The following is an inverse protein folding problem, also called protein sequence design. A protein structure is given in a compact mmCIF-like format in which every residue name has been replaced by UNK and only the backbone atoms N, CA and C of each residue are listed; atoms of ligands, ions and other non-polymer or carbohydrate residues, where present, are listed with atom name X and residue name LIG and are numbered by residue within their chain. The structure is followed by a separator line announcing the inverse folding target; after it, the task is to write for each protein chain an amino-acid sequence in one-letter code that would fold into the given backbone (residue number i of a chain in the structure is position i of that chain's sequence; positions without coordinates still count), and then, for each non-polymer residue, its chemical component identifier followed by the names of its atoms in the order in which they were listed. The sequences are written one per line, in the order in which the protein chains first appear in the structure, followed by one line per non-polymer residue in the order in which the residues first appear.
data_IF_179580832546
#
_entry.id   IF_179580832546
#
_cell.length_a   1.000
_cell.length_b   1.000
_cell.length_c   1.000
_cell.angle_alpha   90.00
_cell.angle_beta   90.00
_cell.angle_gamma   90.00
#
_symmetry.space_group_name_H-M   'P 1'
#
loop_
_entity.id
_entity.type
_entity.pdbx_description
1 polymer ?
#
# COMPACT_ATOMS: atom_id res chain seq x y z
N UNK A 1 0.80 -19.74 -7.27
CA UNK A 1 0.80 -18.96 -6.09
C UNK A 1 0.41 -17.28 -6.14
N UNK A 2 -0.22 -16.99 -5.20
CA UNK A 2 -0.57 -15.63 -4.82
C UNK A 2 0.25 -14.38 -5.01
N UNK A 3 0.53 -13.34 -5.42
CA UNK A 3 1.16 -12.27 -5.34
C UNK A 3 1.19 -12.05 -3.70
N UNK A 4 0.10 -11.97 -2.97
CA UNK A 4 0.24 -11.40 -1.94
C UNK A 4 0.92 -12.35 -0.86
N UNK A 5 0.65 -13.88 -0.97
CA UNK A 5 1.50 -14.84 -0.43
C UNK A 5 3.05 -14.22 -0.31
N UNK A 6 3.59 -14.12 -1.62
CA UNK A 6 4.63 -13.87 -2.08
C UNK A 6 5.37 -12.60 -1.31
N UNK A 7 4.56 -11.44 -1.18
CA UNK A 7 4.59 -10.22 -0.15
C UNK A 7 4.88 -11.02 1.19
N UNK A 8 3.96 -11.47 1.41
CA UNK A 8 4.15 -11.75 2.84
C UNK A 8 4.91 -12.80 3.35
N UNK A 9 5.92 -13.16 2.71
CA UNK A 9 6.96 -14.03 2.85
C UNK A 9 8.38 -12.35 2.61
N UNK A 10 7.42 -11.76 2.28
CA UNK A 10 9.44 -10.55 1.89
C UNK A 10 9.14 -9.93 3.37
N UNK A 11 7.97 -9.94 4.51
CA UNK A 11 8.31 -9.65 5.62
C UNK A 11 7.01 -8.55 5.54
N UNK A 12 6.48 -8.36 4.02
CA UNK A 12 4.67 -7.52 4.52
C UNK A 12 4.22 -8.02 4.93
N UNK A 13 2.84 -7.29 5.80
CA UNK A 13 2.01 -7.06 6.97
C UNK A 13 1.15 -7.53 5.62
N UNK A 14 -0.25 -8.01 5.86
CA UNK A 14 -1.49 -8.39 5.41
C UNK A 14 -1.84 -7.33 4.75
N UNK A 15 -1.63 -6.13 5.78
CA UNK A 15 -2.33 -4.86 5.04
C UNK A 15 -1.47 -4.21 4.11
N UNK A 16 -0.54 -4.56 4.18
CA UNK A 16 0.90 -3.68 2.99
C UNK A 16 1.03 -4.53 2.01
N UNK A 17 0.63 -5.70 1.88
CA UNK A 17 0.47 -6.49 0.59
C UNK A 17 -0.58 -6.14 -0.28
N UNK A 18 -2.05 -5.55 1.00
CA UNK A 18 -3.11 -5.09 -0.03
C UNK A 18 -3.29 -3.87 -0.84
N UNK A 19 -2.29 -2.99 0.05
CA UNK A 19 -2.06 -2.15 -0.55
C UNK A 19 -1.40 -1.71 -1.63
N UNK A 20 -0.02 -3.02 -1.81
CA UNK A 20 0.67 -3.06 -3.24
C UNK A 20 -0.25 -3.24 -3.77
N UNK A 21 -1.14 -4.47 -4.10
CA UNK A 21 -1.36 -5.27 -4.94
C UNK A 21 -3.13 -4.29 -5.28
N UNK A 22 -3.20 -2.98 -5.04
CA UNK A 22 -4.35 -2.37 -4.92
C UNK A 22 -3.60 -0.61 -5.91
N UNK A 23 -2.00 -1.05 -5.60
CA UNK A 23 -1.22 -0.10 -6.71
C UNK A 23 -0.93 -0.47 -7.63
N UNK A 24 -0.90 -1.96 -7.97
CA UNK A 24 -0.17 -2.21 -9.20
C UNK A 24 -1.24 -1.62 -10.38
N UNK A 25 -0.91 -1.53 -11.53
CA UNK A 25 -1.18 -0.94 -12.54
C UNK A 25 -2.37 0.20 -12.59
N UNK A 26 -1.96 0.71 -11.37
CA UNK A 26 -3.12 1.93 -10.73
C UNK A 26 -2.41 3.06 -10.79
N UNK A 27 -3.34 4.33 -11.32
CA UNK A 27 -2.55 5.63 -10.99
C UNK A 27 -2.21 6.14 -9.48
N UNK A 28 -1.55 6.97 -9.38
CA UNK A 28 -1.21 7.43 -7.94
C UNK A 28 -2.67 7.41 -7.11
N UNK A 29 -2.78 7.21 -5.79
CA UNK A 29 -3.68 6.93 -5.25
C UNK A 29 -3.51 7.91 -3.54
N UNK A 30 -4.45 8.84 -3.20
CA UNK A 30 -4.53 9.15 -2.01
C UNK A 30 -4.71 8.16 -1.16
N UNK A 31 -3.96 8.39 -0.10
CA UNK A 31 -4.37 7.46 1.60
C UNK A 31 -6.22 7.19 1.73
N UNK A 32 -6.72 8.63 1.53
CA UNK A 32 -8.32 8.15 1.07
C UNK A 32 -8.72 7.37 0.18
N UNK A 33 -8.19 7.53 -0.77
CA UNK A 33 -8.73 6.47 -2.08
C UNK A 33 -8.38 5.08 -2.09
N UNK A 34 -7.57 4.79 -1.39
CA UNK A 34 -6.78 3.47 -0.87
C UNK A 34 -7.76 3.20 0.70
N UNK A 35 -8.14 4.15 1.04
CA UNK A 35 -8.42 3.38 1.88
C UNK A 35 -10.13 2.80 2.39
N UNK A 36 -11.03 3.92 0.92
CA UNK A 36 -12.08 3.52 0.68
C UNK A 36 -11.89 2.19 -0.51
N UNK A 37 -10.76 2.05 -1.32
CA UNK A 37 -11.11 1.01 -1.98
C UNK A 37 -10.68 -0.36 -1.24
N UNK A 38 -9.95 -0.46 -0.66
CA UNK A 38 -9.71 -1.75 0.36
C UNK A 38 -10.45 -1.74 1.71
N UNK A 39 -11.50 -0.68 1.85
CA UNK A 39 -12.27 -0.71 3.01
C UNK A 39 -11.58 -0.78 4.61
N UNK A 40 -10.60 0.05 4.78
CA UNK A 40 -9.66 0.13 5.97
C UNK A 40 -9.56 1.61 6.35
N UNK A 41 -9.40 1.07 7.72
CA UNK A 41 -9.49 2.90 8.18
C UNK A 41 -8.26 3.72 7.93
N UNK A 42 -8.48 5.25 7.66
CA UNK A 42 -7.52 5.66 7.10
C UNK A 42 -6.17 6.01 8.12
N UNK A 43 -6.14 5.57 9.24
CA UNK A 43 -4.77 5.72 10.26
C UNK A 43 -4.11 4.42 10.29
N UNK A 44 -4.67 3.54 9.87
CA UNK A 44 -3.91 2.59 9.40
C UNK A 44 -3.23 2.10 8.34
N UNK A 45 -3.57 2.98 7.55
CA UNK A 45 -3.40 2.82 5.98
C UNK A 45 -2.26 4.25 6.03
N UNK A 46 -2.17 5.05 6.54
CA UNK A 46 -0.88 6.02 6.87
C UNK A 46 0.19 5.15 7.63
N UNK A 47 -0.35 4.19 8.33
CA UNK A 47 0.99 3.34 9.19
C UNK A 47 1.76 2.16 7.96
N UNK A 48 0.80 1.82 7.43
CA UNK A 48 1.04 0.86 6.37
C UNK A 48 2.40 1.49 5.63
N UNK A 49 1.56 2.88 4.90
CA UNK A 49 2.80 3.63 4.10
C UNK A 49 3.70 3.73 4.39
N UNK A 50 4.13 4.45 5.52
CA UNK A 50 5.18 4.43 6.43
C UNK A 50 6.20 3.88 6.53
N UNK A 51 5.60 2.58 6.89
CA UNK A 51 6.90 1.15 7.02
C UNK A 51 7.00 0.60 5.12
N UNK A 52 5.91 1.08 4.19
CA UNK A 52 6.12 0.71 3.00
C UNK A 52 7.22 2.10 2.15
N UNK A 53 7.17 3.32 2.81
CA UNK A 53 8.43 4.65 2.64
C UNK A 53 9.61 4.24 2.71
N UNK A 54 9.59 3.54 4.12
CA UNK A 54 11.05 3.32 4.49
C UNK A 54 11.38 2.11 3.89
N UNK A 55 10.72 1.31 3.33
CA UNK A 55 11.45 -0.14 2.21
C UNK A 55 11.51 0.34 0.88
N UNK A 56 11.19 1.82 0.58
CA UNK A 56 11.49 1.71 -0.79
C UNK A 56 10.36 1.45 -1.67
N UNK A 57 9.33 0.71 -0.87
CA UNK A 57 8.62 -0.01 -2.02
C UNK A 57 7.18 0.68 -2.34
N UNK A 58 7.08 2.20 -2.36
CA UNK A 58 5.98 3.17 -2.20
C UNK A 58 6.56 4.49 -2.79
N UNK A 59 6.16 5.90 -3.21
CA UNK A 59 6.78 6.95 -3.47
C UNK A 59 5.25 7.96 -3.32
N UNK A 60 5.86 9.02 -2.50
CA UNK A 60 5.02 9.90 -2.54
C UNK A 60 5.20 10.55 -3.59
N UNK A 61 4.23 11.09 -4.54
CA UNK A 61 4.09 12.25 -5.43
C UNK A 61 3.22 13.03 -4.72
N UNK A 62 3.12 14.54 -5.10
CA UNK A 62 1.94 15.38 -3.89
C UNK A 62 1.01 15.28 -3.85
N UNK A 63 1.01 14.61 -2.90
CA UNK A 63 -0.20 14.31 -1.69
C UNK A 63 -1.41 13.05 -2.81
N UNK A 64 -0.18 11.73 -3.24
CA UNK A 64 -0.45 10.67 -3.65
C UNK A 64 0.16 9.75 -3.63
N UNK A 65 0.31 8.80 -3.58
CA UNK A 65 1.06 7.26 -3.36
C UNK A 65 1.34 6.45 -4.55
N UNK A 66 2.36 6.33 -4.98
CA UNK A 66 2.79 5.65 -5.93
C UNK A 66 3.72 4.44 -5.99
N UNK A 67 3.78 3.38 -7.00
CA UNK A 67 4.43 2.05 -6.42
C UNK A 67 6.24 2.73 -7.27
#
# INVERSE_FOLDING_TARGET
MKLQETLEHLNFSRLEAQIYMALIGSEPMSAYQLAKKIAIARPSIYNALEHMLDKGMVELVPDQTAL
#
